data_IF_543624553194
#
_entry.id   IF_543624553194
#
_cell.length_a   1.000
_cell.length_b   1.000
_cell.length_c   1.000
_cell.angle_alpha   90.00
_cell.angle_beta   90.00
_cell.angle_gamma   90.00
#
_symmetry.space_group_name_H-M   'P 1'
#
loop_
_entity.id
_entity.type
_entity.pdbx_description
1 polymer ?
#
# COMPACT_ATOMS: atom_id res chain seq x y z
N UNK A 1 14.50 54.22 10.02
CA UNK A 1 13.98 55.17 9.74
C UNK A 1 14.05 54.99 7.81
N UNK A 2 12.68 55.62 7.48
CA UNK A 2 12.16 56.16 6.67
C UNK A 2 12.69 55.66 5.56
N UNK A 3 11.52 55.13 4.46
CA UNK A 3 10.77 56.12 3.23
C UNK A 3 11.32 56.62 1.89
N UNK A 4 11.40 56.32 1.04
CA UNK A 4 10.03 57.09 0.03
C UNK A 4 10.39 56.56 -1.21
N UNK A 5 9.40 55.96 -2.12
CA UNK A 5 8.31 56.44 -2.99
C UNK A 5 8.64 57.31 -4.24
N UNK A 6 8.66 57.17 -5.28
CA UNK A 6 8.10 58.03 -6.40
C UNK A 6 7.74 57.08 -8.05
N UNK A 7 6.74 56.63 -8.56
CA UNK A 7 5.81 57.69 -8.83
C UNK A 7 6.07 57.82 -10.73
N UNK A 8 5.08 57.04 -11.70
CA UNK A 8 5.02 57.58 -12.52
C UNK A 8 5.37 58.66 -13.75
N UNK A 9 5.87 58.21 -14.88
CA UNK A 9 4.95 58.62 -16.21
C UNK A 9 4.79 57.77 -17.52
N UNK A 10 3.50 57.71 -18.09
CA UNK A 10 2.72 57.51 -18.92
C UNK A 10 2.82 58.57 -20.47
N UNK A 11 3.62 57.80 -21.66
CA UNK A 11 3.63 58.13 -23.02
C UNK A 11 2.90 56.98 -23.36
N UNK A 12 1.48 57.72 -24.35
CA UNK A 12 1.05 56.83 -25.18
C UNK A 12 1.80 56.31 -26.90
N UNK A 13 1.63 55.97 -27.66
CA UNK A 13 1.68 55.52 -29.12
C UNK A 13 0.83 54.40 -30.12
N UNK A 14 0.59 55.07 -30.63
CA UNK A 14 -1.06 54.30 -31.55
C UNK A 14 -0.78 53.14 -32.45
N UNK A 15 -1.94 52.08 -32.77
CA UNK A 15 -2.15 51.18 -33.09
C UNK A 15 -1.76 51.33 -34.44
N UNK A 16 -1.40 50.16 -35.13
CA UNK A 16 -1.07 49.35 -36.49
C UNK A 16 -1.87 48.23 -36.23
N UNK A 17 -3.15 47.71 -36.49
CA UNK A 17 -3.84 46.33 -36.77
C UNK A 17 -3.72 46.05 -37.82
N UNK A 18 -2.91 45.15 -37.94
CA UNK A 18 -2.53 43.79 -39.03
C UNK A 18 -3.42 42.51 -38.57
N UNK A 19 -4.31 41.71 -39.45
CA UNK A 19 -4.84 40.90 -39.12
C UNK A 19 -4.25 39.93 -39.22
N UNK A 20 -3.50 39.05 -38.36
CA UNK A 20 -3.14 37.86 -38.26
C UNK A 20 -4.34 36.80 -38.18
N UNK A 21 -3.80 35.51 -39.15
CA UNK A 21 -4.65 34.58 -39.31
C UNK A 21 -4.54 33.51 -38.04
N UNK A 22 -5.66 33.16 -37.69
CA UNK A 22 -6.09 32.55 -36.44
C UNK A 22 -5.40 31.06 -36.58
N UNK A 23 -4.49 30.97 -35.80
CA UNK A 23 -3.90 29.82 -34.98
C UNK A 23 -4.84 28.99 -34.22
N UNK A 24 -5.65 28.26 -34.45
CA UNK A 24 -6.17 27.38 -33.39
C UNK A 24 -5.74 27.04 -32.24
N UNK A 25 -5.53 27.38 -31.43
CA UNK A 25 -4.96 27.13 -29.82
C UNK A 25 -6.24 25.76 -29.64
N UNK A 26 -5.30 24.75 -29.92
CA UNK A 26 -5.75 23.84 -28.98
C UNK A 26 -5.58 24.22 -27.43
N UNK A 27 -7.18 24.07 -27.23
CA UNK A 27 -7.18 24.43 -25.57
C UNK A 27 -6.42 23.00 -25.40
N UNK A 28 -5.01 23.12 -24.46
CA UNK A 28 -4.96 22.04 -23.48
C UNK A 28 -5.88 21.26 -23.31
N UNK A 29 -6.71 20.59 -23.05
CA UNK A 29 -7.54 19.68 -22.03
C UNK A 29 -6.70 19.88 -20.49
N UNK A 30 -7.26 20.89 -19.89
CA UNK A 30 -6.76 20.92 -18.16
C UNK A 30 -6.33 19.30 -17.90
N UNK A 31 -5.34 18.71 -17.66
CA UNK A 31 -5.31 17.62 -17.02
C UNK A 31 -6.15 17.84 -15.63
N UNK A 32 -7.39 17.01 -15.34
CA UNK A 32 -8.54 17.26 -14.21
C UNK A 32 -6.56 16.61 -12.79
N UNK A 33 -6.46 17.69 -12.08
CA UNK A 33 -5.62 17.56 -10.57
C UNK A 33 -6.20 16.20 -10.10
N UNK A 34 -5.62 15.54 -9.28
CA UNK A 34 -6.33 14.08 -8.11
C UNK A 34 -6.92 15.07 -7.10
N UNK A 35 -7.30 14.38 -6.53
CA UNK A 35 -8.32 14.65 -5.18
C UNK A 35 -6.87 14.41 -4.18
N UNK A 36 -6.42 13.97 -4.56
CA UNK A 36 -4.98 13.54 -3.64
C UNK A 36 -3.97 12.58 -3.90
N UNK A 37 -2.91 12.37 -3.15
CA UNK A 37 -2.12 11.39 -3.50
C UNK A 37 -1.37 11.01 -2.73
N UNK A 38 -0.93 9.56 -2.22
CA UNK A 38 -0.23 8.43 -1.39
C UNK A 38 1.25 8.02 -2.33
N UNK A 39 1.59 7.71 -1.14
CA UNK A 39 3.22 6.78 -1.48
C UNK A 39 2.60 5.55 -1.33
N UNK A 40 3.15 4.45 -1.89
CA UNK A 40 3.21 3.21 -1.96
C UNK A 40 4.76 1.96 -1.87
N UNK A 41 5.32 1.25 -0.89
CA UNK A 41 6.08 0.78 -0.60
C UNK A 41 6.00 -0.58 -0.42
N UNK A 42 5.93 -2.12 -0.86
CA UNK A 42 5.62 -3.14 -0.22
C UNK A 42 7.28 -3.94 -0.59
N UNK A 43 7.10 -5.08 0.69
CA UNK A 43 8.14 -6.03 0.91
C UNK A 43 9.52 -5.14 0.94
N UNK A 44 10.19 -4.56 1.36
CA UNK A 44 10.95 -4.21 1.75
C UNK A 44 12.39 -5.22 2.70
N UNK A 45 11.68 -5.99 3.26
CA UNK A 45 12.11 -7.23 3.48
C UNK A 45 13.96 -7.48 4.30
N UNK A 46 14.04 -5.97 4.99
CA UNK A 46 15.26 -5.93 5.60
C UNK A 46 15.56 -6.87 6.26
N UNK A 47 17.00 -7.31 6.28
CA UNK A 47 17.40 -8.48 7.34
C UNK A 47 19.05 -7.80 6.88
N UNK A 48 20.41 -7.84 8.19
CA UNK A 48 21.55 -7.67 7.81
C UNK A 48 22.31 -9.50 7.32
N UNK A 49 21.54 -9.82 5.85
CA UNK A 49 22.04 -10.96 5.58
C UNK A 49 21.86 -10.51 3.80
N UNK A 50 23.31 -11.69 3.24
CA UNK A 50 23.56 -11.37 2.14
C UNK A 50 22.18 -12.71 1.47
N UNK A 51 21.45 -12.36 -0.41
CA UNK A 51 21.04 -13.42 -0.62
C UNK A 51 21.32 -15.18 -0.54
N UNK A 52 20.58 -15.82 -0.12
CA UNK A 52 20.81 -17.17 -0.38
C UNK A 52 21.50 -17.25 -2.03
N UNK A 53 21.99 -18.35 -2.22
CA UNK A 53 22.62 -18.24 -3.34
C UNK A 53 21.69 -18.90 -4.65
N UNK A 54 21.77 -18.33 -5.66
CA UNK A 54 20.70 -17.75 -6.52
C UNK A 54 19.54 -17.56 -6.02
N UNK A 55 19.94 -16.77 -4.68
CA UNK A 55 18.41 -16.23 -4.87
C UNK A 55 18.23 -14.74 -5.10
N UNK A 56 17.33 -14.31 -5.56
CA UNK A 56 16.95 -13.06 -5.89
C UNK A 56 16.81 -11.53 -4.72
N UNK A 57 16.29 -12.40 -3.33
CA UNK A 57 16.18 -11.51 -2.42
C UNK A 57 17.70 -10.78 -1.72
N UNK A 58 17.52 -9.03 -2.09
CA UNK A 58 18.85 -8.56 -1.47
C UNK A 58 18.63 -8.18 -0.17
N UNK A 59 18.85 -8.59 0.92
CA UNK A 59 17.59 -8.05 2.09
C UNK A 59 18.74 -7.29 2.44
N UNK A 60 19.73 -6.92 3.01
CA UNK A 60 20.67 -6.13 3.00
C UNK A 60 20.76 -4.55 2.15
N UNK A 61 20.49 -4.62 1.10
CA UNK A 61 20.02 -3.72 0.44
C UNK A 61 18.98 -3.44 0.50
N UNK A 62 18.01 -3.13 1.14
CA UNK A 62 16.86 -3.07 1.40
C UNK A 62 16.50 -1.56 1.95
N UNK A 63 17.77 -1.31 2.91
CA UNK A 63 18.20 -0.23 3.62
C UNK A 63 18.56 1.04 2.89
N UNK A 64 19.71 1.08 1.55
CA UNK A 64 19.45 2.19 0.47
C UNK A 64 18.37 2.23 -0.19
N UNK A 65 17.86 1.20 -0.53
CA UNK A 65 16.02 1.09 -1.65
C UNK A 65 15.21 2.16 -0.53
N UNK A 66 14.83 1.58 0.57
CA UNK A 66 14.45 2.41 0.94
C UNK A 66 14.41 3.72 1.12
N UNK A 67 15.37 3.82 1.99
CA UNK A 67 16.00 5.54 1.93
C UNK A 67 16.02 6.28 0.55
N UNK A 68 16.22 5.73 -0.91
CA UNK A 68 15.87 6.14 -1.82
C UNK A 68 14.63 6.49 -1.99
N UNK A 69 13.89 5.31 -1.66
CA UNK A 69 12.36 5.79 -1.87
C UNK A 69 12.07 6.81 -1.43
N UNK A 70 12.28 6.66 -0.12
CA UNK A 70 11.68 7.80 1.35
C UNK A 70 12.10 9.50 0.52
N UNK A 71 13.16 9.50 -0.34
CA UNK A 71 14.01 10.68 -0.61
C UNK A 71 13.07 10.97 -1.71
N UNK A 72 13.00 10.04 -2.39
CA UNK A 72 11.91 10.67 -3.69
C UNK A 72 10.62 10.51 -3.08
N UNK A 73 9.81 10.07 -2.38
CA UNK A 73 8.66 10.43 -1.89
C UNK A 73 8.54 11.73 -1.44
N UNK A 74 9.51 12.29 -0.37
CA UNK A 74 9.55 13.53 0.25
C UNK A 74 9.54 14.77 -0.69
N UNK A 75 9.71 14.54 -2.04
CA UNK A 75 10.11 15.82 -3.01
C UNK A 75 8.35 15.82 -3.62
N UNK A 76 7.48 14.73 -3.09
CA UNK A 76 6.05 14.96 -4.05
C UNK A 76 5.13 15.16 -3.00
N UNK A 77 3.91 15.88 -3.28
CA UNK A 77 2.99 16.44 -2.46
C UNK A 77 2.13 15.32 -2.09
N UNK A 78 2.25 14.68 -1.19
CA UNK A 78 1.79 13.36 -0.52
C UNK A 78 0.59 13.49 0.90
N UNK A 79 -0.17 13.39 0.31
CA UNK A 79 -1.11 12.87 2.22
C UNK A 79 -0.23 12.00 2.92
N UNK A 80 0.03 10.94 2.69
CA UNK A 80 0.90 9.86 3.63
C UNK A 80 1.45 9.22 2.72
N UNK A 81 2.14 8.14 3.19
CA UNK A 81 2.87 7.15 2.74
C UNK A 81 2.55 5.83 3.09
N UNK A 82 2.42 4.57 2.57
CA UNK A 82 1.85 3.38 3.28
C UNK A 82 3.18 2.24 2.83
N UNK A 83 3.37 1.44 3.38
CA UNK A 83 4.27 0.08 3.52
C UNK A 83 3.78 -1.04 3.49
N UNK A 84 3.41 -2.04 2.60
CA UNK A 84 2.63 -3.21 2.50
C UNK A 84 2.80 -4.52 3.24
N UNK A 85 3.89 -3.97 4.59
CA UNK A 85 4.13 -5.15 5.56
C UNK A 85 5.39 -5.95 4.66
N UNK A 86 6.09 -7.10 5.51
CA UNK A 86 6.90 -7.45 5.44
C UNK A 86 8.40 -6.25 5.40
N UNK A 87 8.39 -5.63 6.44
CA UNK A 87 9.20 -4.51 6.69
C UNK A 87 11.04 -5.10 7.52
N UNK A 88 10.76 -6.28 7.83
CA UNK A 88 12.13 -6.99 8.00
C UNK A 88 11.76 -8.22 7.63
N UNK A 89 12.84 -8.92 7.48
CA UNK A 89 13.15 -10.69 7.03
C UNK A 89 12.93 -11.13 7.78
N UNK A 90 13.57 -10.81 9.08
CA UNK A 90 13.77 -11.33 10.20
C UNK A 90 14.64 -10.86 11.44
N UNK A 91 14.41 -11.76 12.33
CA UNK A 91 15.19 -10.84 13.85
C UNK A 91 14.93 -9.68 14.48
N UNK A 92 14.71 -9.75 15.37
CA UNK A 92 13.85 -8.52 15.76
C UNK A 92 14.81 -7.35 16.03
N UNK A 93 16.19 -7.18 15.78
CA UNK A 93 17.18 -6.30 15.46
C UNK A 93 17.31 -5.40 14.73
N UNK A 94 16.42 -6.24 12.95
CA UNK A 94 16.75 -5.79 12.16
C UNK A 94 15.46 -4.73 12.04
N UNK A 95 14.29 -4.27 12.92
CA UNK A 95 13.47 -3.13 13.25
C UNK A 95 14.10 -2.00 13.36
N UNK A 96 15.50 -2.11 14.26
CA UNK A 96 16.23 -1.27 15.20
C UNK A 96 17.08 -0.47 13.53
N UNK A 97 17.61 -1.17 12.44
CA UNK A 97 18.04 -0.72 11.39
C UNK A 97 17.08 0.08 10.57
N UNK A 98 16.60 -0.52 10.42
CA UNK A 98 15.34 0.39 9.20
C UNK A 98 14.06 1.22 9.48
N UNK A 99 13.65 1.08 11.01
CA UNK A 99 12.82 2.33 11.03
C UNK A 99 13.50 3.42 11.26
N UNK A 100 14.39 3.45 11.93
CA UNK A 100 15.27 4.89 11.81
C UNK A 100 14.91 5.73 10.38
N UNK A 101 15.36 5.09 9.12
CA UNK A 101 14.79 5.32 8.05
C UNK A 101 13.47 6.17 7.42
N UNK A 102 12.78 5.52 8.12
CA UNK A 102 11.19 5.52 7.76
C UNK A 102 11.14 6.76 9.00
N UNK A 103 11.59 7.41 9.70
CA UNK A 103 11.65 8.62 10.67
C UNK A 103 12.02 9.64 9.61
N UNK A 104 12.94 9.47 8.22
CA UNK A 104 13.22 10.67 7.56
C UNK A 104 11.92 10.87 6.79
N UNK A 105 10.73 10.32 6.66
CA UNK A 105 9.50 10.40 5.86
C UNK A 105 8.89 11.85 6.44
N UNK A 106 8.86 13.05 5.63
CA UNK A 106 7.94 14.37 5.93
C UNK A 106 6.15 14.37 6.07
N UNK A 107 5.81 12.74 5.28
CA UNK A 107 4.61 12.46 5.19
C UNK A 107 3.82 11.80 6.27
N UNK A 108 2.66 11.80 6.93
CA UNK A 108 2.55 10.43 7.34
C UNK A 108 2.58 8.96 6.89
N UNK A 109 3.30 8.19 8.06
CA UNK A 109 3.72 6.90 7.50
C UNK A 109 2.63 5.95 8.14
N UNK A 110 1.71 5.05 6.83
CA UNK A 110 1.14 3.97 8.01
C UNK A 110 2.01 2.58 7.20
N UNK A 111 1.69 1.05 8.60
CA UNK A 111 2.05 0.30 8.03
C UNK A 111 1.08 -0.81 7.98
N UNK A 112 1.33 -1.88 7.19
CA UNK A 112 0.56 -2.97 7.00
C UNK A 112 1.76 -3.98 7.59
N UNK A 113 0.94 -5.33 8.19
CA UNK A 113 2.24 -6.36 8.50
C UNK A 113 2.04 -7.28 7.89
N UNK A 114 3.44 -7.66 7.75
CA UNK A 114 3.78 -9.12 7.08
C UNK A 114 3.84 -10.33 7.77
N UNK A 115 4.16 -11.33 6.67
CA UNK A 115 4.26 -12.45 7.74
C UNK A 115 6.04 -12.32 8.14
N UNK A 116 7.04 -11.71 7.42
CA UNK A 116 7.92 -11.70 7.68
C UNK A 116 8.49 -10.73 9.23
N UNK A 117 7.51 -10.30 9.15
CA UNK A 117 7.25 -9.10 10.64
C UNK A 117 7.48 -9.77 12.22
N UNK A 118 6.48 -10.83 11.75
CA UNK A 118 6.32 -11.75 12.93
C UNK A 118 7.95 -13.10 12.75
N UNK A 119 8.50 -13.26 11.76
CA UNK A 119 9.84 -13.87 11.79
C UNK A 119 10.75 -13.37 13.05
N UNK A 120 10.34 -13.35 14.16
CA UNK A 120 11.15 -12.65 15.62
C UNK A 120 11.20 -13.96 16.47
N UNK A 121 11.89 -13.97 17.84
CA UNK A 121 11.56 -14.76 18.60
C UNK A 121 10.03 -14.51 19.28
N UNK A 122 9.73 -15.55 19.98
CA UNK A 122 8.36 -16.17 20.18
C UNK A 122 8.04 -15.06 21.19
N UNK A 123 8.73 -14.16 22.54
CA UNK A 123 8.46 -13.43 23.19
C UNK A 123 8.38 -12.10 22.85
N UNK A 124 8.96 -11.56 21.50
CA UNK A 124 8.48 -10.53 20.75
C UNK A 124 7.38 -10.71 20.12
N UNK A 125 7.09 -11.51 19.46
CA UNK A 125 5.79 -11.45 18.82
C UNK A 125 4.36 -10.62 19.42
N UNK A 126 4.51 -10.45 20.53
CA UNK A 126 3.52 -9.43 20.99
C UNK A 126 3.92 -7.76 21.31
N UNK A 127 4.98 -7.35 20.70
CA UNK A 127 5.68 -6.10 20.77
C UNK A 127 5.98 -6.25 19.06
N UNK A 128 5.57 -6.40 18.01
CA UNK A 128 5.79 -6.11 17.08
C UNK A 128 4.87 -4.81 16.19
N UNK A 129 3.47 -5.12 17.09
CA UNK A 129 2.73 -4.01 16.54
C UNK A 129 2.92 -2.82 17.42
N UNK A 130 3.17 -2.77 18.54
CA UNK A 130 3.62 -1.76 18.61
C UNK A 130 5.13 -0.90 18.48
N UNK A 131 5.87 -1.98 18.13
CA UNK A 131 7.56 -1.26 18.19
C UNK A 131 7.26 -0.78 16.07
N UNK A 132 6.20 -1.12 15.48
CA UNK A 132 5.56 -0.42 14.47
C UNK A 132 5.01 0.81 14.65
N UNK A 133 4.65 1.33 15.75
CA UNK A 133 4.07 2.47 16.72
C UNK A 133 2.35 2.28 16.27
N UNK A 134 1.72 0.95 15.99
CA UNK A 134 0.61 0.57 15.82
C UNK A 134 -0.14 0.86 17.10
N UNK A 135 -1.27 1.06 17.37
CA UNK A 135 -2.29 0.65 18.29
C UNK A 135 -2.73 -0.88 18.30
N UNK A 136 -3.20 -1.06 17.09
CA UNK A 136 -3.97 -2.06 16.43
C UNK A 136 -3.18 -2.41 15.46
N UNK A 137 -3.30 -4.15 15.12
CA UNK A 137 -2.70 -4.34 13.66
C UNK A 137 -3.86 -4.52 12.67
N UNK A 138 -5.49 -4.04 13.04
CA UNK A 138 -5.72 -3.53 12.10
C UNK A 138 -6.48 -2.24 12.63
N UNK A 139 -6.89 -1.33 11.22
CA UNK A 139 -7.22 -0.16 11.93
C UNK A 139 -7.79 0.61 10.49
N UNK A 140 -8.58 1.66 10.86
CA UNK A 140 -9.26 2.61 9.82
C UNK A 140 -8.41 4.01 10.17
N UNK A 141 -8.11 4.68 8.45
CA UNK A 141 -8.06 6.40 9.17
C UNK A 141 -8.43 6.78 7.63
N UNK A 142 -8.95 8.13 7.39
CA UNK A 142 -9.40 8.98 6.10
C UNK A 142 -8.10 9.95 5.98
N UNK A 143 -8.40 9.77 4.40
CA UNK A 143 -7.10 10.70 3.31
C UNK A 143 -7.98 11.05 2.33
N UNK A 144 -8.36 12.54 2.05
CA UNK A 144 -8.73 13.21 0.82
C UNK A 144 -9.89 12.39 0.41
N UNK A 145 -10.86 12.27 1.48
CA UNK A 145 -12.25 11.88 1.43
C UNK A 145 -12.33 10.77 1.10
N UNK A 146 -11.40 9.49 0.77
CA UNK A 146 -11.48 8.39 1.32
C UNK A 146 -11.42 7.52 2.50
N UNK A 147 -11.70 6.24 2.50
CA UNK A 147 -11.53 5.59 3.90
C UNK A 147 -10.60 4.60 3.53
N UNK A 148 -9.71 4.29 3.86
CA UNK A 148 -8.64 3.45 3.90
C UNK A 148 -8.64 2.23 5.15
N UNK A 149 -8.87 1.17 5.08
CA UNK A 149 -8.98 0.25 5.24
C UNK A 149 -7.68 -0.72 5.97
N UNK A 150 -6.55 -0.65 6.81
CA UNK A 150 -5.60 -1.86 7.01
C UNK A 150 -6.15 -3.27 7.58
N UNK A 151 -5.96 -3.79 6.65
CA UNK A 151 -6.23 -5.48 7.62
C UNK A 151 -5.11 -6.46 8.04
N UNK A 152 -4.99 -6.78 8.87
CA UNK A 152 -3.90 -8.13 9.52
C UNK A 152 -4.44 -9.32 9.07
N UNK A 153 -3.57 -9.67 7.66
CA UNK A 153 -3.61 -11.45 7.39
C UNK A 153 -3.04 -12.18 7.97
N UNK A 154 -2.34 -11.70 9.16
CA UNK A 154 -1.45 -12.46 9.94
C UNK A 154 -2.30 -13.01 11.41
N UNK A 155 -3.72 -12.39 11.51
CA UNK A 155 -4.61 -12.34 12.45
C UNK A 155 -5.22 -14.06 13.13
N UNK A 156 -4.95 -14.77 12.08
CA UNK A 156 -4.92 -15.94 12.05
C UNK A 156 -4.41 -16.83 11.00
N UNK A 157 -3.25 -16.92 11.97
CA UNK A 157 -1.78 -17.48 11.41
C UNK A 157 -1.37 -18.71 12.47
N UNK A 158 -0.40 -19.52 11.77
CA UNK A 158 0.74 -20.29 12.83
C UNK A 158 1.56 -19.78 13.05
N UNK A 159 1.88 -18.63 12.89
CA UNK A 159 3.14 -18.13 13.38
C UNK A 159 2.93 -16.65 14.48
N UNK A 160 1.99 -15.68 13.90
CA UNK A 160 1.96 -14.78 14.83
C UNK A 160 0.83 -14.60 15.86
N UNK A 161 -0.05 -15.06 16.24
CA UNK A 161 -0.62 -15.37 17.36
C UNK A 161 0.50 -15.98 18.18
N UNK A 162 0.80 -15.94 19.60
CA UNK A 162 1.35 -16.61 20.61
C UNK A 162 0.58 -18.18 20.46
N UNK A 163 1.68 -18.82 21.13
CA UNK A 163 1.22 -20.27 21.25
C UNK A 163 0.09 -21.08 21.52
N UNK A 164 0.03 -20.36 22.84
CA UNK A 164 -1.27 -20.89 23.39
C UNK A 164 -2.41 -19.85 22.82
N UNK A 165 -2.17 -18.93 22.10
CA UNK A 165 -3.62 -18.16 21.32
C UNK A 165 -4.60 -19.08 20.47
N UNK A 166 -5.95 -19.00 21.03
CA UNK A 166 -7.20 -19.85 20.15
C UNK A 166 -6.92 -20.01 18.74
N UNK A 167 -6.48 -18.90 18.31
CA UNK A 167 -6.49 -18.47 16.81
C UNK A 167 -5.25 -19.41 16.16
N UNK A 168 -4.27 -19.85 17.03
CA UNK A 168 -2.97 -20.89 16.20
C UNK A 168 -3.93 -22.40 16.19
N UNK A 169 -5.00 -22.66 17.05
CA UNK A 169 -5.87 -24.18 16.58
C UNK A 169 -6.60 -23.79 15.26
N UNK A 170 -6.99 -22.78 15.42
CA UNK A 170 -7.83 -22.24 14.31
C UNK A 170 -7.57 -22.18 12.67
N UNK A 171 -6.09 -21.46 12.89
CA UNK A 171 -5.05 -21.66 11.78
C UNK A 171 -4.85 -22.78 11.00
N UNK A 172 -4.51 -23.54 12.32
CA UNK A 172 -3.69 -25.19 12.33
C UNK A 172 -5.03 -25.70 11.25
N UNK A 173 -6.20 -26.10 11.75
CA UNK A 173 -7.59 -26.50 11.23
C UNK A 173 -8.00 -25.69 9.54
N UNK A 174 -7.65 -24.78 9.34
CA UNK A 174 -7.65 -24.12 8.50
C UNK A 174 -6.95 -24.53 7.06
N UNK A 175 -5.54 -24.16 7.36
CA UNK A 175 -4.64 -24.97 6.76
C UNK A 175 -4.56 -26.43 6.59
N UNK A 176 -5.36 -27.53 7.67
CA UNK A 176 -5.51 -28.61 7.15
C UNK A 176 -6.53 -29.28 5.92
N UNK A 177 -7.25 -27.77 6.05
CA UNK A 177 -9.06 -28.00 4.97
C UNK A 177 -8.47 -27.70 3.69
N UNK A 178 -7.34 -27.12 4.19
CA UNK A 178 -6.84 -25.90 2.37
C UNK A 178 -6.35 -27.19 1.94
N UNK A 179 -5.55 -27.93 2.92
CA UNK A 179 -4.45 -28.87 2.32
C UNK A 179 -4.77 -29.75 1.95
N UNK A 180 -6.05 -30.22 2.60
CA UNK A 180 -6.63 -32.08 2.09
C UNK A 180 -7.65 -31.26 0.94
N UNK A 181 -8.09 -29.92 0.35
CA UNK A 181 -8.87 -29.71 -0.50
C UNK A 181 -8.10 -29.73 -2.05
N UNK A 182 -6.34 -29.95 -1.79
CA UNK A 182 -5.51 -29.62 -2.88
C UNK A 182 -5.66 -27.88 -3.15
N UNK A 183 -5.90 -27.02 -2.06
CA UNK A 183 -5.62 -25.74 -2.65
C UNK A 183 -4.50 -24.75 -2.60
N UNK A 184 -4.06 -24.05 -3.53
CA UNK A 184 -2.86 -23.72 -4.22
C UNK A 184 -2.18 -22.87 -2.71
N UNK A 185 -2.74 -21.59 -2.64
CA UNK A 185 -2.69 -21.38 -0.90
C UNK A 185 -2.92 -21.70 0.40
N UNK A 186 -2.74 -23.18 0.52
CA UNK A 186 -2.26 -23.67 1.06
C UNK A 186 -1.06 -23.96 1.66
N UNK A 187 -0.56 -22.82 2.23
CA UNK A 187 0.75 -22.63 2.58
C UNK A 187 0.92 -22.13 4.01
N UNK A 188 1.88 -22.40 4.98
CA UNK A 188 2.05 -22.30 5.72
C UNK A 188 2.88 -20.77 6.10
N UNK A 189 2.84 -19.82 5.23
CA UNK A 189 3.57 -18.42 5.29
C UNK A 189 1.95 -17.36 5.10
N UNK A 190 1.27 -18.20 4.78
CA UNK A 190 0.09 -17.67 4.67
C UNK A 190 -0.91 -17.37 5.87
N UNK A 191 -1.84 -16.16 5.52
CA UNK A 191 -2.88 -16.18 7.27
C UNK A 191 -4.24 -16.15 6.68
N UNK A 192 -4.97 -15.59 7.42
CA UNK A 192 -6.67 -15.54 7.05
C UNK A 192 -7.01 -14.31 8.76
N UNK A 193 -7.76 -14.40 8.08
CA UNK A 193 -8.90 -12.84 9.22
C UNK A 193 -9.63 -13.88 10.38
N UNK A 194 -9.68 -13.19 11.32
CA UNK A 194 -10.70 -14.02 12.63
C UNK A 194 -12.10 -13.58 11.78
N UNK A 195 -13.21 -13.69 12.24
CA UNK A 195 -14.74 -13.63 12.47
C UNK A 195 -14.85 -12.05 12.85
N UNK A 196 -14.07 -11.47 14.21
CA UNK A 196 -14.10 -10.48 14.33
C UNK A 196 -13.66 -9.54 13.56
N UNK A 197 -12.70 -10.05 13.00
CA UNK A 197 -11.72 -8.58 12.16
C UNK A 197 -12.66 -8.54 10.71
N UNK A 198 -13.46 -9.68 10.23
CA UNK A 198 -13.63 -9.27 8.87
C UNK A 198 -15.09 -8.87 9.64
N UNK A 199 -16.00 -9.22 10.42
CA UNK A 199 -17.29 -8.51 10.96
C UNK A 199 -16.84 -6.92 11.37
N UNK A 200 -15.79 -6.48 11.77
CA UNK A 200 -14.91 -5.34 11.38
C UNK A 200 -15.27 -4.52 10.52
N UNK A 201 -14.75 -5.41 9.18
CA UNK A 201 -14.42 -4.64 7.86
C UNK A 201 -15.75 -4.28 7.24
N UNK A 202 -16.84 -5.63 7.55
CA UNK A 202 -18.03 -5.13 7.01
C UNK A 202 -18.94 -3.82 7.67
N UNK A 203 -18.29 -3.60 9.20
CA UNK A 203 -19.01 -2.58 9.76
C UNK A 203 -18.28 -0.88 9.43
N UNK A 204 -16.80 -1.23 8.83
CA UNK A 204 -16.68 -0.22 8.65
C UNK A 204 -17.10 0.47 7.16
N UNK A 205 -17.11 -0.47 6.68
CA UNK A 205 -17.55 -0.18 4.63
C UNK A 205 -19.31 0.44 4.62
N UNK A 206 -19.53 0.05 6.03
CA UNK A 206 -20.95 -0.04 6.11
C UNK A 206 -21.08 1.94 6.53
N UNK A 207 -19.79 2.09 7.46
CA UNK A 207 -19.51 3.53 8.15
C UNK A 207 -18.97 4.26 6.88
N UNK A 208 -18.38 3.77 6.21
CA UNK A 208 -17.81 5.13 5.12
C UNK A 208 -18.91 4.97 3.96
N UNK A 209 -19.59 4.18 3.88
CA UNK A 209 -20.59 3.96 2.74
C UNK A 209 -22.02 5.08 3.12
N UNK A 210 -22.35 4.98 4.57
CA UNK A 210 -23.24 6.10 4.95
C UNK A 210 -22.29 7.23 5.04
N UNK A 211 -21.15 8.02 5.20
CA UNK A 211 -20.46 8.41 5.15
C UNK A 211 -20.33 9.48 3.78
N UNK A 212 -20.65 8.85 2.58
CA UNK A 212 -20.42 9.15 1.02
C UNK A 212 -18.86 8.66 0.80
N UNK A 213 -18.15 8.23 1.71
CA UNK A 213 -16.46 7.49 1.29
C UNK A 213 -16.68 6.85 0.38
N UNK A 214 -15.79 6.32 -0.60
CA UNK A 214 -15.33 5.45 -1.42
C UNK A 214 -14.04 4.69 -0.11
N UNK A 215 -14.06 3.42 -0.83
CA UNK A 215 -12.90 2.44 0.40
C UNK A 215 -11.92 1.84 -0.46
N UNK A 216 -10.82 1.77 0.04
CA UNK A 216 -9.53 1.32 -0.36
C UNK A 216 -9.15 0.33 0.61
N UNK A 217 -8.76 -0.74 0.42
CA UNK A 217 -8.29 -1.85 1.56
C UNK A 217 -7.29 -2.29 1.12
N UNK A 218 -6.26 -2.20 2.47
CA UNK A 218 -4.93 -1.88 2.73
C UNK A 218 -4.49 -3.31 2.96
N UNK A 219 -4.23 -4.37 2.39
CA UNK A 219 -3.26 -5.84 3.31
C UNK A 219 -1.92 -6.56 2.56
N UNK A 220 -1.47 -7.12 3.16
CA UNK A 220 -0.41 -7.78 3.00
C UNK A 220 -0.55 -9.04 1.78
N UNK A 221 -1.50 -9.79 2.07
CA UNK A 221 -1.96 -10.97 1.32
C UNK A 221 -2.48 -10.38 0.32
N UNK A 222 -2.46 -11.18 -1.37
CA UNK A 222 -3.43 -10.80 -2.37
C UNK A 222 -4.35 -11.85 -2.08
N UNK A 223 -5.31 -11.41 -2.60
CA UNK A 223 -7.06 -12.34 -2.17
C UNK A 223 -7.50 -12.61 -3.51
N UNK A 224 -6.94 -12.10 -5.16
CA UNK A 224 -7.45 -12.13 -6.16
C UNK A 224 -6.14 -11.45 -7.33
N UNK A 225 -5.69 -12.04 -8.21
CA UNK A 225 -6.42 -13.27 -9.15
C UNK A 225 -5.51 -14.90 -8.03
N UNK A 226 -6.41 -15.65 -8.24
CA UNK A 226 -6.01 -17.02 -7.15
C UNK A 226 -4.41 -16.98 -7.51
N UNK A 227 -4.26 -17.81 -6.47
CA UNK A 227 -2.34 -18.12 -6.49
C UNK A 227 -1.99 -18.11 -4.93
N UNK A 228 -1.08 -19.22 -4.96
CA UNK A 228 -0.46 -19.55 -3.80
C UNK A 228 -0.15 -19.09 -2.56
N UNK A 229 0.07 -17.43 -3.14
CA UNK A 229 0.04 -16.36 -1.91
C UNK A 229 -1.01 -15.51 -1.27
N UNK A 230 -2.37 -16.27 -1.91
CA UNK A 230 -3.82 -15.51 -1.38
C UNK A 230 -3.67 -16.03 -0.06
N UNK A 231 -4.20 -14.73 0.77
CA UNK A 231 -5.12 -15.17 1.92
C UNK A 231 -5.75 -16.30 1.87
N UNK A 232 -6.02 -17.12 2.87
CA UNK A 232 -6.63 -18.86 3.71
C UNK A 232 -8.03 -18.71 2.95
N UNK A 233 -8.76 -17.34 3.16
CA UNK A 233 -9.84 -17.01 3.28
C UNK A 233 -10.16 -15.90 2.45
N UNK A 234 -9.74 -16.02 1.16
CA UNK A 234 -9.52 -14.98 0.47
C UNK A 234 -11.12 -15.11 -0.56
N UNK A 235 -11.70 -15.83 -0.43
CA UNK A 235 -12.99 -15.87 -1.43
C UNK A 235 -13.90 -15.16 -0.96
N UNK A 236 -14.33 -15.29 0.61
CA UNK A 236 -15.05 -14.46 1.41
C UNK A 236 -14.82 -12.45 1.51
N UNK A 237 -13.67 -12.46 1.58
CA UNK A 237 -13.02 -10.88 0.89
C UNK A 237 -13.37 -10.74 0.05
N UNK A 238 -13.23 -11.03 -1.76
CA UNK A 238 -13.54 -11.24 -2.58
C UNK A 238 -14.88 -10.57 -2.40
N UNK A 239 -15.35 -11.83 -2.01
CA UNK A 239 -17.39 -11.36 -1.84
C UNK A 239 -17.34 -10.03 -1.47
N UNK A 240 -17.46 -9.91 -0.29
CA UNK A 240 -17.57 -8.66 0.54
C UNK A 240 -16.85 -7.15 -0.33
N UNK A 241 -15.68 -7.27 -1.03
CA UNK A 241 -15.86 -6.36 -1.85
C UNK A 241 -16.40 -6.35 -3.06
N UNK A 242 -16.83 -7.25 -3.50
CA UNK A 242 -17.51 -7.22 -5.00
C UNK A 242 -19.28 -7.16 -5.05
N UNK A 243 -19.37 -6.74 -3.32
CA UNK A 243 -20.99 -6.94 -3.30
C UNK A 243 -20.95 -5.43 -2.81
N UNK A 244 -19.61 -4.37 -2.39
CA UNK A 244 -19.86 -3.73 -1.76
C UNK A 244 -19.43 -2.29 -3.00
N UNK A 245 -20.71 -1.20 -2.86
CA UNK A 245 -20.39 -0.45 -4.06
C UNK A 245 -19.40 0.41 -4.02
N UNK A 246 -18.85 0.74 -2.66
CA UNK A 246 -18.13 1.75 -1.85
C UNK A 246 -16.55 1.73 -2.45
N UNK A 247 -16.23 0.15 -1.97
CA UNK A 247 -14.73 -0.58 -2.11
C UNK A 247 -14.74 -0.12 -3.63
N UNK A 248 -13.67 0.21 -3.48
CA UNK A 248 -12.89 0.32 -5.48
C UNK A 248 -11.84 -0.02 -5.80
N UNK A 249 -11.07 -0.30 -4.36
CA UNK A 249 -9.66 -1.30 -4.74
C UNK A 249 -9.34 -1.88 -3.50
N UNK A 250 -8.19 -2.79 -3.48
CA UNK A 250 -7.71 -3.95 -2.75
C UNK A 250 -5.93 -3.80 -3.07
N UNK A 251 -4.92 -2.93 -2.11
CA UNK A 251 -3.68 -3.26 -2.26
C UNK A 251 -3.21 -3.97 -1.59
N UNK A 252 -2.19 -4.66 -1.90
CA UNK A 252 -1.05 -5.72 -1.14
C UNK A 252 0.09 -5.98 -1.76
N UNK A 253 1.10 -6.38 -0.79
CA UNK A 253 2.76 -7.12 -1.45
C UNK A 253 2.26 -8.49 -1.03
N UNK A 254 3.11 -8.86 -0.91
CA UNK A 254 3.68 -10.74 -0.49
C UNK A 254 4.02 -11.42 -1.49
N UNK A 255 3.34 -11.63 -2.42
CA UNK A 255 4.24 -12.00 -3.88
C UNK A 255 4.93 -11.04 -4.57
N UNK A 256 5.90 -11.10 -4.51
CA UNK A 256 7.08 -10.33 -4.87
C UNK A 256 7.04 -9.97 -6.87
N UNK A 257 6.51 -10.95 -7.27
CA UNK A 257 6.75 -10.59 -9.09
C UNK A 257 5.68 -9.52 -9.20
N UNK A 258 4.81 -9.43 -8.29
CA UNK A 258 3.28 -8.37 -8.13
C UNK A 258 2.55 -9.23 -9.09
N UNK A 259 1.14 -8.92 -9.50
CA UNK A 259 0.28 -8.89 -9.76
C UNK A 259 -0.81 -8.29 -9.78
N UNK A 260 -1.98 -8.29 -10.71
CA UNK A 260 -3.57 -7.42 -11.22
C UNK A 260 -4.49 -8.55 -11.41
N UNK A 261 -5.45 -8.22 -10.87
CA UNK A 261 -6.78 -8.15 -11.43
C UNK A 261 -7.64 -7.41 -11.35
N UNK A 262 -8.74 -7.81 -11.64
CA UNK A 262 -10.35 -6.94 -12.06
C UNK A 262 -11.37 -7.42 -12.17
N UNK A 263 -12.42 -7.26 -11.24
CA UNK A 263 -13.95 -7.99 -11.11
C UNK A 263 -14.68 -6.76 -11.06
N UNK A 264 -15.45 -6.57 -12.12
CA UNK A 264 -16.21 -4.99 -12.61
C UNK A 264 -15.33 -4.05 -12.61
N UNK A 265 -15.71 -3.51 -11.53
CA UNK A 265 -14.65 -1.81 -11.35
C UNK A 265 -14.24 -1.59 -9.91
N UNK A 266 -14.07 -3.27 -9.47
CA UNK A 266 -12.93 -3.46 -8.48
C UNK A 266 -11.87 -3.63 -8.76
N UNK A 267 -10.55 -3.57 -8.25
CA UNK A 267 -9.06 -3.71 -8.54
C UNK A 267 -8.37 -4.45 -7.49
N UNK A 268 -7.30 -5.38 -8.09
CA UNK A 268 -7.35 -5.96 -6.68
C UNK A 268 -5.66 -5.62 -7.95
N UNK A 269 -4.59 -4.76 -6.70
CA UNK A 269 -3.05 -4.47 -6.97
C UNK A 269 -2.56 -4.91 -6.25
N UNK A 270 -1.76 -5.86 -6.78
CA UNK A 270 -0.05 -6.78 -5.88
C UNK A 270 1.15 -5.92 -6.37
N UNK A 271 1.59 -4.96 -5.23
CA UNK A 271 2.69 -4.41 -5.87
C UNK A 271 4.33 -5.33 -5.58
N UNK A 272 4.87 -5.25 -6.02
CA UNK A 272 6.32 -5.54 -6.46
C UNK A 272 6.98 -5.83 -4.98
N UNK A 273 7.61 -6.60 -4.70
CA UNK A 273 8.74 -6.90 -3.57
C UNK A 273 9.93 -5.84 -3.76
N UNK A 274 10.15 -4.67 -2.93
CA UNK A 274 11.39 -3.95 -3.13
C UNK A 274 12.74 -4.82 -2.52
N UNK A 275 12.44 -5.84 -2.00
CA UNK A 275 13.64 -6.90 -1.66
C UNK A 275 14.52 -7.67 -3.24
N UNK A 276 13.55 -7.44 -4.17
CA UNK A 276 14.17 -8.32 -4.91
C UNK A 276 15.24 -7.43 -5.92
N UNK A 277 16.17 -8.42 -6.66
CA UNK A 277 17.71 -7.71 -7.17
C UNK A 277 18.46 -6.92 -6.39
N UNK A 278 19.57 -7.07 -6.99
CA UNK A 278 20.61 -6.32 -6.21
C UNK A 278 20.87 -4.76 -6.31
N UNK A 279 20.12 -4.14 -7.26
CA UNK A 279 20.51 -2.95 -7.31
C UNK A 279 19.19 -1.80 -8.54
N UNK A 280 17.98 -2.33 -8.18
CA UNK A 280 16.69 -1.57 -8.34
C UNK A 280 16.27 -2.09 -7.51
N UNK A 281 14.95 -0.91 -7.31
CA UNK A 281 14.63 -0.97 -6.17
C UNK A 281 12.79 -1.35 -6.60
N UNK A 282 11.67 -0.79 -5.82
CA UNK A 282 10.28 -0.98 -6.79
C UNK A 282 9.15 -0.45 -5.76
N UNK A 283 8.70 0.73 -5.76
CA UNK A 283 7.47 1.68 -5.13
C UNK A 283 6.67 2.77 -6.11
N UNK A 284 5.70 2.78 -5.61
CA UNK A 284 4.89 4.30 -6.21
C UNK A 284 4.01 4.80 -5.79
N UNK A 285 3.78 5.55 -6.72
CA UNK A 285 3.49 7.34 -6.21
C UNK A 285 1.63 6.95 -6.50
N UNK A 286 0.42 6.82 -6.25
CA UNK A 286 -0.82 6.74 -6.48
C UNK A 286 -1.62 7.90 -6.28
N UNK A 287 -2.22 8.87 -7.06
CA UNK A 287 -3.30 9.78 -7.73
C UNK A 287 -4.30 9.24 -7.55
N UNK A 288 -5.12 9.66 -6.81
CA UNK A 288 -6.90 9.40 -6.87
C UNK A 288 -7.65 10.32 -7.57
N UNK A 289 -8.28 10.20 -8.53
CA UNK A 289 -9.23 10.73 -8.92
C UNK A 289 -10.95 10.31 -8.91
N UNK A 290 -11.56 11.01 -9.30
CA UNK A 290 -13.26 11.00 -9.16
C UNK A 290 -13.37 9.58 -9.77
N UNK A 291 -12.92 9.33 -10.89
CA UNK A 291 -13.18 8.35 -11.81
C UNK A 291 -12.41 7.25 -12.78
N UNK A 292 -11.10 7.54 -11.57
CA UNK A 292 -9.79 6.56 -11.90
C UNK A 292 -8.58 6.93 -10.71
N UNK A 293 -7.57 5.63 -10.19
CA UNK A 293 -6.77 5.71 -9.64
C UNK A 293 -5.47 5.52 -10.60
N UNK A 294 -4.70 6.50 -10.80
CA UNK A 294 -3.55 6.15 -11.61
C UNK A 294 -2.37 6.03 -10.36
N UNK A 295 -1.42 4.72 -10.53
CA UNK A 295 -0.65 3.99 -10.38
C UNK A 295 0.55 4.50 -11.31
N UNK A 296 1.63 5.48 -10.42
CA UNK A 296 3.04 5.94 -11.35
C UNK A 296 4.28 4.60 -10.60
N UNK A 297 4.46 3.85 -11.02
CA UNK A 297 5.74 2.75 -10.95
C UNK A 297 6.83 3.57 -10.97
N UNK A 298 8.07 2.95 -10.29
CA UNK A 298 9.21 3.06 -10.05
C UNK A 298 9.57 2.25 -10.43
N UNK A 299 11.18 2.09 -11.05
CA UNK A 299 12.09 1.13 -11.29
C UNK A 299 11.03 -0.38 -11.84
N UNK A 300 11.11 -1.55 -11.04
CA UNK A 300 10.39 -2.61 -10.92
C UNK A 300 8.68 -2.33 -10.88
N UNK A 301 8.30 -1.47 -10.38
CA UNK A 301 7.07 -1.15 -10.22
C UNK A 301 6.46 -1.24 -11.48
N UNK A 302 4.84 -1.61 -11.87
CA UNK A 302 4.54 -1.27 -13.17
C UNK A 302 3.06 -0.29 -12.85
N UNK A 303 3.66 1.08 -13.90
CA UNK A 303 2.14 1.51 -14.05
C UNK A 303 1.26 1.60 -14.46
N UNK A 304 -0.37 1.80 -13.48
CA UNK A 304 -1.12 1.57 -14.03
C UNK A 304 -2.35 2.60 -13.94
N UNK A 305 -3.47 2.62 -14.61
CA UNK A 305 -4.41 3.37 -14.53
C UNK A 305 -5.50 2.31 -14.29
N UNK A 306 -6.60 2.45 -12.78
CA UNK A 306 -7.74 1.50 -13.27
C UNK A 306 -8.64 3.08 -12.63
N UNK A 307 -9.94 2.37 -13.73
CA UNK A 307 -10.90 2.54 -14.06
C UNK A 307 -11.98 2.70 -12.54
N UNK A 308 -12.39 3.89 -12.24
CA UNK A 308 -13.24 3.68 -10.89
C UNK A 308 -14.96 4.41 -11.37
N UNK A 309 -16.20 3.77 -10.84
CA UNK A 309 -17.17 4.72 -11.07
C UNK A 309 -17.09 5.23 -10.19
N UNK A 310 -17.45 7.08 -10.72
CA UNK A 310 -17.56 8.16 -9.81
C UNK A 310 -18.67 8.59 -8.93
#
# INVERSE_FOLDING_TARGET
MMQRRSLLKMAGAAALVTPFAGFGTRAAVAQDAPLFQFGVVADPQYAPFPPAPGGTRYYANSLWKIDAAINALNQEDLEFVVTLGDIIDRNWESFGDILPIYDKLKHPGFFVLGNHDYAVAGDYLQSVVRNMGMQKAYYDFTGGGHRFLVIDGNDVSTFAPPADDPRRALAEERLAKLTEAGAPNAQSWNGSLSDEQFGWMEDKIAEAKSAGEKVIILGHYPVYPENEHNMWDSERIVELITSSDNVVAYFNGHNHMGNYGAIGNKHFVNFKGMVETADTTAYATVAVFDDKIEIKGVDREESRTLTIDA
#
